data_IF_356473542055
#
_entry.id   IF_356473542055
#
_cell.length_a   1.000
_cell.length_b   1.000
_cell.length_c   1.000
_cell.angle_alpha   90.00
_cell.angle_beta   90.00
_cell.angle_gamma   90.00
#
_symmetry.space_group_name_H-M   'P 1'
#
loop_
_entity.id
_entity.type
_entity.pdbx_description
1 polymer ?
#
# COMPACT_ATOMS: atom_id res chain seq x y z
N UNK A 1 -1.87 24.94 7.51
CA UNK A 1 -1.89 23.26 7.36
C UNK A 1 -3.78 23.33 6.64
N UNK A 2 -3.80 23.36 5.24
CA UNK A 2 -5.03 23.60 4.35
C UNK A 2 -5.62 22.34 4.44
N UNK A 3 -6.73 22.63 4.65
CA UNK A 3 -7.94 21.47 4.46
C UNK A 3 -7.55 20.16 3.42
N UNK A 4 -7.50 21.28 2.43
CA UNK A 4 -6.96 20.48 0.76
C UNK A 4 -5.56 19.49 0.74
N UNK A 5 -5.14 19.47 1.89
CA UNK A 5 -3.58 18.87 1.99
C UNK A 5 -3.92 17.69 2.60
N UNK A 6 -5.24 17.68 4.05
CA UNK A 6 -5.38 16.54 4.68
C UNK A 6 -6.37 15.55 3.97
N UNK A 7 -7.13 15.61 3.06
CA UNK A 7 -8.04 15.21 2.05
C UNK A 7 -7.70 14.20 0.92
N UNK A 8 -6.32 14.97 0.55
CA UNK A 8 -5.02 14.39 -0.61
C UNK A 8 -4.41 13.72 0.09
N UNK A 9 -3.94 13.02 1.59
CA UNK A 9 -3.19 12.36 2.11
C UNK A 9 -4.26 11.35 2.49
N UNK A 10 -5.13 11.41 3.24
CA UNK A 10 -6.44 10.25 3.13
C UNK A 10 -6.45 9.42 2.31
N UNK A 11 -6.83 10.38 0.62
CA UNK A 11 -7.44 9.45 -0.23
C UNK A 11 -5.93 8.70 -1.03
N UNK A 12 -4.70 9.36 -0.19
CA UNK A 12 -3.54 8.49 -1.10
C UNK A 12 -3.69 7.31 -0.07
N UNK A 13 -3.42 7.56 1.22
CA UNK A 13 -3.69 6.18 2.08
C UNK A 13 -4.80 5.15 2.05
N UNK A 14 -5.94 5.60 1.18
CA UNK A 14 -7.28 4.80 0.94
C UNK A 14 -6.28 4.13 -0.14
N UNK A 15 -5.84 4.30 -1.22
CA UNK A 15 -5.37 3.85 -2.19
C UNK A 15 -4.31 2.63 -2.05
N UNK A 16 -3.15 3.50 -0.66
CA UNK A 16 -2.41 2.84 -0.32
C UNK A 16 -3.06 1.03 0.40
N UNK A 17 -3.90 1.18 1.29
CA UNK A 17 -4.38 0.23 1.72
C UNK A 17 -5.07 -0.63 0.38
N UNK A 18 -5.38 -0.16 0.20
CA UNK A 18 -6.40 -1.02 -1.33
C UNK A 18 -5.32 -1.68 -2.20
N UNK A 19 -4.17 -1.28 -1.87
CA UNK A 19 -3.36 -2.41 -2.80
C UNK A 19 -2.27 -3.19 -2.22
N UNK A 20 -2.62 -2.91 -0.59
CA UNK A 20 -1.93 -3.85 0.33
C UNK A 20 -3.15 -5.06 0.58
N UNK A 21 -4.10 -5.21 0.52
CA UNK A 21 -5.55 -5.75 0.98
C UNK A 21 -5.50 -6.50 -0.61
N UNK A 22 -5.05 -5.83 -1.91
CA UNK A 22 -4.95 -7.15 -3.12
C UNK A 22 -3.46 -8.16 -2.76
N UNK A 23 -2.64 -7.11 -2.72
CA UNK A 23 -1.34 -8.24 -2.23
C UNK A 23 -1.65 -9.60 -0.82
N UNK A 24 -2.10 -8.60 0.03
CA UNK A 24 -2.61 -9.92 0.80
C UNK A 24 -3.72 -11.15 0.08
N UNK A 25 -4.67 -10.68 -0.13
CA UNK A 25 -5.61 -11.44 -0.85
C UNK A 25 -5.19 -12.81 -1.87
N UNK A 26 -4.13 -12.31 -2.42
CA UNK A 26 -2.77 -12.98 -3.61
C UNK A 26 -2.52 -14.35 -2.80
N UNK A 27 -1.98 -13.31 -1.38
CA UNK A 27 -1.10 -14.61 -0.86
C UNK A 27 -1.73 -15.56 0.27
N UNK A 28 -3.12 -15.09 0.52
CA UNK A 28 -4.05 -15.98 0.66
C UNK A 28 -4.30 -17.03 0.03
N UNK A 29 -4.89 -16.64 -1.20
CA UNK A 29 -5.43 -17.22 -2.80
C UNK A 29 -4.09 -18.06 -3.29
N UNK A 30 -2.65 -17.67 -2.77
CA UNK A 30 -1.43 -18.81 -3.18
C UNK A 30 -1.11 -19.61 -1.76
N UNK A 31 -1.80 -19.46 -0.32
CA UNK A 31 -1.19 -20.20 0.12
C UNK A 31 -0.36 -21.69 0.17
N UNK A 32 -1.10 -22.25 -0.52
CA UNK A 32 -1.31 -23.65 -1.16
C UNK A 32 -0.39 -24.00 -2.15
N UNK A 33 -0.15 -23.00 -2.83
CA UNK A 33 0.98 -22.71 -3.98
C UNK A 33 2.40 -23.27 -3.75
N UNK A 34 3.00 -24.57 -4.40
CA UNK A 34 4.30 -24.70 -3.65
C UNK A 34 5.04 -23.62 -4.73
N UNK A 35 6.58 -23.15 -4.28
CA UNK A 35 7.21 -22.08 -4.78
C UNK A 35 6.94 -21.05 -4.83
N UNK A 36 5.59 -20.31 -3.79
CA UNK A 36 5.31 -18.96 -3.78
C UNK A 36 6.20 -17.98 -3.05
N UNK A 37 6.47 -17.06 -3.36
CA UNK A 37 6.58 -15.74 -2.39
C UNK A 37 5.65 -15.00 -1.96
N UNK A 38 5.80 -14.54 -0.67
CA UNK A 38 4.82 -13.24 -0.12
C UNK A 38 5.03 -12.12 -0.68
N UNK A 39 4.46 -11.76 -1.06
CA UNK A 39 3.74 -10.13 -1.57
C UNK A 39 3.73 -9.63 -0.49
N UNK A 40 4.22 -8.14 -0.28
CA UNK A 40 3.59 -7.34 0.50
C UNK A 40 4.25 -5.88 -0.23
N UNK A 41 3.61 -4.90 0.58
CA UNK A 41 3.94 -3.28 -0.24
C UNK A 41 4.51 -2.75 0.52
N UNK A 42 5.37 -1.80 -0.12
CA UNK A 42 6.34 -0.67 1.07
C UNK A 42 4.80 0.00 1.95
N UNK A 43 5.72 0.25 3.37
CA UNK A 43 5.35 0.68 4.26
C UNK A 43 4.55 2.10 3.90
N UNK A 44 3.78 3.05 4.47
CA UNK A 44 3.04 4.19 3.88
C UNK A 44 4.05 5.11 4.30
N UNK A 45 5.01 5.28 5.25
CA UNK A 45 5.86 6.41 5.58
C UNK A 45 6.90 6.34 4.48
N UNK A 46 7.02 5.41 3.62
CA UNK A 46 7.65 5.38 2.48
C UNK A 46 7.52 5.85 1.14
N UNK A 47 6.11 5.79 1.37
CA UNK A 47 5.68 6.78 0.03
C UNK A 47 5.19 8.35 0.46
N UNK A 48 5.07 8.75 1.69
CA UNK A 48 5.24 10.18 2.17
C UNK A 48 6.50 10.43 1.94
N UNK A 49 7.34 9.91 2.59
CA UNK A 49 8.97 10.42 2.13
C UNK A 49 9.44 10.57 1.04
N UNK A 50 8.79 10.14 0.16
CA UNK A 50 9.37 10.90 -1.41
C UNK A 50 10.37 9.84 -1.76
N UNK A 51 10.78 9.20 -0.92
CA UNK A 51 12.35 8.26 -1.52
C UNK A 51 12.24 7.67 -2.32
N UNK A 52 11.24 7.69 -3.31
CA UNK A 52 11.22 7.64 -4.89
C UNK A 52 12.12 8.49 -5.76
N UNK A 53 13.15 7.81 -6.19
CA UNK A 53 14.54 8.71 -7.25
C UNK A 53 13.43 7.61 -8.39
N UNK A 54 12.46 9.18 -8.90
CA UNK A 54 12.01 8.74 -10.73
C UNK A 54 13.11 9.42 -11.19
N UNK A 55 13.81 8.26 -12.38
CA UNK A 55 14.23 8.71 -13.51
C UNK A 55 13.64 9.78 -14.28
N UNK A 56 13.97 10.75 -14.49
CA UNK A 56 12.96 11.88 -15.29
C UNK A 56 14.37 12.14 -16.75
N UNK A 57 13.27 11.29 -18.03
CA UNK A 57 13.97 11.47 -18.98
C UNK A 57 14.09 12.37 -19.25
N UNK A 58 15.38 13.03 -19.96
CA UNK A 58 15.48 14.21 -20.30
C UNK A 58 15.02 14.87 -21.70
N UNK A 59 15.21 13.50 -22.54
CA UNK A 59 14.82 13.50 -23.67
C UNK A 59 13.67 12.11 -24.08
N UNK A 60 12.81 12.80 -25.07
CA UNK A 60 11.67 12.13 -25.40
C UNK A 60 12.09 10.45 -25.81
N UNK A 61 13.27 11.01 -26.38
CA UNK A 61 14.29 9.60 -27.25
C UNK A 61 15.24 8.73 -26.45
N UNK A 62 15.21 8.83 -24.74
CA UNK A 62 15.53 8.50 -23.76
C UNK A 62 14.71 7.49 -22.84
N UNK A 63 15.88 6.44 -22.92
CA UNK A 63 14.91 5.40 -21.14
C UNK A 63 13.33 5.12 -21.75
N UNK A 64 12.67 4.76 -22.96
CA UNK A 64 11.75 4.12 -23.71
C UNK A 64 11.70 2.60 -22.76
N UNK A 65 11.75 2.46 -21.25
CA UNK A 65 11.62 0.99 -20.67
C UNK A 65 10.52 1.40 -20.12
N UNK A 66 9.54 0.81 -19.96
CA UNK A 66 8.28 0.54 -19.08
C UNK A 66 8.75 0.83 -17.48
N UNK A 67 8.98 2.57 -17.51
CA UNK A 67 8.90 2.78 -15.74
C UNK A 67 7.39 2.83 -15.24
N UNK A 68 6.92 2.18 -14.86
CA UNK A 68 5.63 2.12 -14.05
C UNK A 68 5.76 2.61 -13.37
N UNK A 69 5.78 4.53 -12.95
CA UNK A 69 5.96 5.13 -12.16
C UNK A 69 4.95 5.33 -11.04
N UNK A 70 3.60 4.62 -11.63
CA UNK A 70 2.55 5.12 -11.43
C UNK A 70 1.94 3.63 -10.43
N UNK A 71 2.32 3.53 -9.21
CA UNK A 71 1.91 2.19 -8.46
C UNK A 71 3.06 2.31 -7.25
N UNK A 72 2.15 1.67 -6.17
CA UNK A 72 2.90 1.63 -4.80
C UNK A 72 3.79 0.37 -5.66
N UNK A 73 4.73 0.39 -4.50
CA UNK A 73 6.30 -0.60 -4.38
C UNK A 73 5.77 -2.07 -3.84
N UNK A 74 5.37 -2.75 -4.80
CA UNK A 74 5.66 -4.30 -3.87
C UNK A 74 6.77 -4.93 -4.04
N UNK A 75 6.94 -5.49 -3.15
CA UNK A 75 8.07 -6.90 -3.24
C UNK A 75 7.63 -7.94 -2.72
N UNK A 76 8.49 -8.85 -3.21
CA UNK A 76 7.76 -10.02 -3.51
C UNK A 76 9.15 -10.79 -2.73
N UNK A 77 8.95 -11.66 -1.68
CA UNK A 77 9.90 -12.43 -0.78
C UNK A 77 10.91 -13.50 -1.63
N UNK A 78 11.94 -13.33 -1.44
CA UNK A 78 12.96 -14.28 -2.11
C UNK A 78 12.38 -16.25 -1.33
N UNK A 79 11.77 -16.92 -2.44
CA UNK A 79 11.84 -18.24 -2.17
C UNK A 79 13.15 -18.76 -2.18
N UNK A 80 14.19 -18.55 -2.45
CA UNK A 80 15.18 -19.06 -2.50
C UNK A 80 15.69 -19.76 -0.61
N UNK A 81 15.17 -19.20 0.40
CA UNK A 81 15.75 -19.59 1.72
C UNK A 81 14.22 -19.62 2.21
N UNK A 82 13.13 -20.51 1.54
CA UNK A 82 12.05 -21.07 2.47
C UNK A 82 12.17 -21.93 3.34
N UNK A 83 12.57 -21.61 4.63
CA UNK A 83 12.60 -22.82 5.44
C UNK A 83 10.87 -23.97 5.42
N UNK A 84 9.88 -23.72 4.86
CA UNK A 84 8.83 -24.48 4.76
C UNK A 84 9.28 -25.91 4.00
N UNK A 85 8.81 -27.52 3.72
CA UNK A 85 9.19 -28.37 2.68
C UNK A 85 8.40 -28.23 1.68
N UNK A 86 7.34 -27.11 1.94
CA UNK A 86 6.80 -26.28 0.04
C UNK A 86 7.55 -25.16 -0.28
N UNK A 87 8.33 -25.17 0.21
CA UNK A 87 9.37 -24.03 -0.27
C UNK A 87 8.47 -22.49 -0.34
N UNK A 88 6.84 -22.75 0.05
CA UNK A 88 5.80 -21.32 0.16
C UNK A 88 6.49 -20.66 1.41
N UNK A 89 6.78 -19.15 1.62
CA UNK A 89 7.18 -18.15 2.13
C UNK A 89 5.83 -17.45 2.98
N UNK A 90 4.37 -17.36 2.68
CA UNK A 90 3.26 -17.58 2.90
C UNK A 90 2.97 -18.05 4.19
N UNK A 91 2.52 -17.08 5.30
CA UNK A 91 1.95 -17.63 6.75
C UNK A 91 0.62 -17.00 6.55
N UNK A 92 -0.34 -18.06 6.70
CA UNK A 92 -1.79 -18.31 6.77
C UNK A 92 -2.54 -16.99 8.07
N UNK A 93 -1.80 -17.43 9.65
CA UNK A 93 -1.81 -16.64 10.80
C UNK A 93 -1.76 -15.15 10.20
N UNK A 94 -0.03 -14.94 9.50
CA UNK A 94 0.14 -13.91 9.32
C UNK A 94 -0.53 -12.84 8.64
N UNK A 95 -0.89 -13.22 7.44
CA UNK A 95 -1.79 -12.92 6.30
C UNK A 95 -3.48 -12.17 6.91
N UNK A 96 -3.49 -12.89 8.03
CA UNK A 96 -4.93 -12.86 8.48
C UNK A 96 -5.10 -11.59 9.02
N UNK A 97 -3.90 -11.62 10.27
CA UNK A 97 -3.34 -10.46 11.11
C UNK A 97 -3.27 -9.12 10.34
N UNK A 98 -2.54 -9.39 9.15
CA UNK A 98 -2.21 -8.07 8.17
C UNK A 98 -4.12 -7.64 7.65
N UNK A 99 -4.50 -8.52 7.18
CA UNK A 99 -6.08 -7.95 7.03
C UNK A 99 -6.84 -7.16 8.27
N UNK A 100 -6.60 -8.06 9.22
CA UNK A 100 -7.68 -7.02 10.81
C UNK A 100 -7.04 -5.59 10.69
N UNK A 101 -5.39 -5.52 10.45
CA UNK A 101 -4.88 -4.67 10.09
C UNK A 101 -5.10 -3.46 9.08
N UNK A 102 -5.14 -3.89 7.79
CA UNK A 102 -5.49 -3.45 7.20
C UNK A 102 -7.21 -2.25 7.05
N UNK A 103 -7.98 -3.29 7.10
CA UNK A 103 -9.58 -2.85 7.85
C UNK A 103 -9.12 -1.82 8.85
N UNK A 104 -8.48 -2.21 10.00
CA UNK A 104 -8.69 -1.14 10.81
C UNK A 104 -7.74 -0.04 10.28
N UNK A 105 -7.22 0.32 9.59
CA UNK A 105 -6.42 1.50 8.73
C UNK A 105 -7.63 2.03 7.84
N UNK A 106 -8.49 1.72 6.98
CA UNK A 106 -9.73 2.08 6.22
C UNK A 106 -10.50 2.77 7.41
N UNK A 107 -11.24 2.15 8.76
CA UNK A 107 -11.81 2.64 9.65
C UNK A 107 -11.43 3.90 10.15
N UNK A 108 -10.19 3.66 10.34
CA UNK A 108 -9.49 4.88 11.00
C UNK A 108 -9.14 6.42 10.06
N UNK A 109 -9.19 5.89 8.40
CA UNK A 109 -8.77 7.19 7.65
C UNK A 109 -10.33 7.76 7.16
N UNK A 110 -11.48 6.91 7.68
CA UNK A 110 -12.31 7.57 7.45
C UNK A 110 -12.76 8.29 8.71
N UNK A 111 -12.90 7.95 9.61
CA UNK A 111 -12.88 8.50 11.09
C UNK A 111 -12.44 9.74 10.95
N UNK A 112 -10.98 9.96 10.80
CA UNK A 112 -10.22 11.26 10.25
C UNK A 112 -10.86 12.24 9.42
N UNK A 113 -11.41 11.97 7.98
CA UNK A 113 -11.93 12.39 7.05
C UNK A 113 -13.43 13.23 7.70
N UNK A 114 -14.08 12.01 8.42
CA UNK A 114 -15.28 12.61 8.66
C UNK A 114 -15.17 13.83 10.12
N UNK A 115 -14.36 13.27 11.02
CA UNK A 115 -13.85 14.51 11.89
C UNK A 115 -13.61 15.83 10.82
N UNK A 116 -12.63 16.02 10.18
CA UNK A 116 -11.98 16.82 9.82
C UNK A 116 -13.21 17.85 8.87
N UNK A 117 -14.24 16.84 8.00
CA UNK A 117 -15.14 17.95 7.37
C UNK A 117 -16.09 17.66 8.40
N UNK A 118 -16.16 17.50 9.06
CA UNK A 118 -17.68 18.36 10.54
C UNK A 118 -16.95 19.51 10.88
N UNK A 119 -15.55 19.51 11.00
CA UNK A 119 -14.79 20.69 11.88
C UNK A 119 -14.96 22.18 10.49
N UNK A 120 -14.35 21.70 9.28
CA UNK A 120 -14.98 22.36 8.29
C UNK A 120 -15.72 23.12 8.39
N UNK A 121 -17.30 22.49 8.35
CA UNK A 121 -18.88 22.89 8.19
C UNK A 121 -18.94 23.59 9.18
N UNK A 122 -18.46 23.42 10.88
CA UNK A 122 -18.78 24.21 12.00
C UNK A 122 -18.29 25.33 11.29
N UNK A 123 -16.82 25.74 11.26
CA UNK A 123 -16.24 27.01 10.88
C UNK A 123 -16.76 27.96 10.04
N UNK A 124 -17.71 26.98 8.52
CA UNK A 124 -18.10 27.78 7.68
C UNK A 124 -19.45 28.15 7.82
N UNK A 125 -20.36 27.64 9.16
CA UNK A 125 -21.28 28.08 9.59
C UNK A 125 -21.74 29.18 10.53
N UNK A 126 -20.33 29.64 11.16
CA UNK A 126 -19.75 30.76 11.87
C UNK A 126 -19.83 32.42 11.23
#
# INVERSE_FOLDING_TARGET
MDAVNLFKLATQQSRWLSVRQSAVAGNVANVNTPGYGTTEVEPFESVLNNSRVTLVATNSAHLAGNVSAQGFKVNQEDTSNALMPSKNTVVLENELLKSGEIRRGFEMNTAIVKAFHRMTTMALKG
#
